data_IF_717472566500
#
_entry.id   IF_717472566500
#
_cell.length_a   1.000
_cell.length_b   1.000
_cell.length_c   1.000
_cell.angle_alpha   90.00
_cell.angle_beta   90.00
_cell.angle_gamma   90.00
#
_symmetry.space_group_name_H-M   'P 1'
#
loop_
_entity.id
_entity.type
_entity.pdbx_description
1 polymer ?
#
# COMPACT_ATOMS: atom_id res chain seq x y z
N UNK A 1 37.18 -12.08 83.81
CA UNK A 1 36.87 -11.04 82.73
C UNK A 1 37.20 -11.66 81.29
N UNK A 2 35.98 -11.55 80.33
CA UNK A 2 35.23 -12.39 79.28
C UNK A 2 34.63 -11.01 78.69
N UNK A 3 35.48 -10.58 77.43
CA UNK A 3 35.27 -9.31 76.50
C UNK A 3 34.89 -10.12 75.39
N UNK A 4 33.80 -9.84 75.20
CA UNK A 4 32.53 -10.35 74.24
C UNK A 4 33.44 -9.11 72.61
N UNK A 5 33.53 -9.87 71.41
CA UNK A 5 33.62 -8.79 70.39
C UNK A 5 32.33 -9.07 69.55
N UNK A 6 31.47 -7.97 69.60
CA UNK A 6 30.34 -8.12 68.29
C UNK A 6 31.34 -7.41 66.71
N UNK A 7 30.97 -8.62 66.06
CA UNK A 7 30.78 -8.70 64.76
C UNK A 7 29.88 -7.80 63.46
N UNK A 8 29.51 -6.90 63.55
CA UNK A 8 28.56 -6.04 62.22
C UNK A 8 28.97 -6.68 61.43
N UNK A 9 27.78 -7.25 60.64
CA UNK A 9 28.23 -7.68 59.40
C UNK A 9 27.21 -6.41 58.41
N UNK A 10 27.97 -5.75 57.51
CA UNK A 10 26.76 -4.57 56.71
C UNK A 10 26.80 -5.66 55.33
N UNK A 11 25.44 -5.88 55.34
CA UNK A 11 24.40 -6.13 54.36
C UNK A 11 24.28 -4.82 53.35
N UNK A 12 25.66 -4.93 52.14
CA UNK A 12 25.40 -4.23 50.95
C UNK A 12 24.46 -4.72 49.82
N UNK A 13 23.27 -3.67 49.97
CA UNK A 13 22.34 -4.06 49.18
C UNK A 13 22.22 -3.41 47.99
N UNK A 14 22.39 -3.99 46.59
CA UNK A 14 22.97 -4.19 45.23
C UNK A 14 21.46 -3.95 44.73
N UNK A 15 21.16 -2.29 44.80
CA UNK A 15 19.67 -2.06 43.75
C UNK A 15 20.05 -1.60 42.11
N UNK A 16 19.80 -2.69 41.87
CA UNK A 16 19.94 -2.97 40.19
C UNK A 16 18.80 -2.20 39.33
N UNK A 17 18.93 -0.96 39.05
CA UNK A 17 17.77 -0.38 38.76
C UNK A 17 17.80 -0.74 37.15
N UNK A 18 16.84 -1.50 37.08
CA UNK A 18 16.11 -2.09 35.73
C UNK A 18 15.90 -0.64 34.56
N UNK A 19 17.02 -0.40 33.72
CA UNK A 19 16.77 1.20 33.20
C UNK A 19 15.69 0.57 31.77
N UNK A 20 14.24 1.17 32.38
CA UNK A 20 13.24 0.81 31.33
C UNK A 20 13.57 1.34 29.67
N UNK A 21 13.74 0.52 29.02
CA UNK A 21 14.01 1.28 27.31
C UNK A 21 13.04 2.22 26.92
N UNK A 22 12.95 3.18 26.99
CA UNK A 22 11.80 3.93 26.65
C UNK A 22 11.91 3.71 25.48
N UNK A 23 10.28 3.36 25.43
CA UNK A 23 9.61 3.26 23.87
C UNK A 23 10.50 4.21 22.73
N UNK A 24 10.69 4.14 21.38
CA UNK A 24 10.78 5.36 20.66
C UNK A 24 9.39 6.12 20.27
N UNK A 25 10.18 7.26 20.73
CA UNK A 25 8.94 7.72 20.17
C UNK A 25 8.23 8.09 18.66
N UNK A 26 6.69 8.04 19.25
CA UNK A 26 6.18 8.49 17.64
C UNK A 26 6.86 9.46 16.66
N UNK A 27 7.14 9.22 15.25
CA UNK A 27 7.49 10.30 14.46
C UNK A 27 6.31 11.22 14.27
N UNK A 28 6.68 12.10 13.69
CA UNK A 28 5.31 13.67 13.28
C UNK A 28 4.89 12.89 12.02
N UNK A 29 3.54 13.14 12.37
CA UNK A 29 2.50 12.83 11.04
C UNK A 29 2.45 10.98 10.57
N UNK A 30 2.76 10.57 12.05
CA UNK A 30 2.83 8.74 11.76
C UNK A 30 1.73 8.95 12.95
N UNK A 31 0.85 7.53 13.47
CA UNK A 31 0.79 7.28 14.98
C UNK A 31 -1.38 7.06 15.01
N UNK A 32 -1.62 6.68 16.06
CA UNK A 32 -3.15 7.26 15.87
C UNK A 32 -3.87 8.32 16.33
N UNK A 33 -3.07 9.25 16.70
CA UNK A 33 -2.99 10.50 16.93
C UNK A 33 -2.53 11.56 16.42
N UNK A 34 -1.60 11.51 14.69
CA UNK A 34 -0.87 12.51 14.84
C UNK A 34 -1.25 13.50 15.13
N UNK A 35 0.18 14.64 15.09
CA UNK A 35 -0.10 16.06 15.14
C UNK A 35 -0.24 16.52 13.93
N UNK A 36 -1.17 17.25 13.63
CA UNK A 36 -1.32 17.89 12.20
C UNK A 36 -0.85 19.47 11.95
N UNK A 37 -0.04 20.04 11.52
CA UNK A 37 0.11 21.34 11.54
C UNK A 37 -0.84 22.09 10.79
N UNK A 38 -0.81 23.43 10.98
CA UNK A 38 -1.78 24.19 9.82
C UNK A 38 -1.44 24.22 8.56
N UNK A 39 -2.69 23.84 7.80
CA UNK A 39 -2.31 23.85 6.24
C UNK A 39 -1.42 25.15 5.59
N UNK A 40 -0.59 24.57 4.87
CA UNK A 40 0.54 25.60 4.15
C UNK A 40 -0.11 26.18 2.97
N UNK A 41 -0.53 27.45 2.61
CA UNK A 41 -1.06 27.74 1.36
C UNK A 41 -0.20 28.18 0.00
N UNK A 42 0.32 27.23 0.00
CA UNK A 42 1.77 27.78 -1.20
C UNK A 42 0.82 28.05 -2.86
N UNK A 43 1.32 29.22 -3.31
CA UNK A 43 0.89 29.93 -4.16
C UNK A 43 1.70 28.97 -5.27
N UNK A 44 2.57 28.21 -5.16
CA UNK A 44 3.19 27.60 -5.88
C UNK A 44 3.00 25.91 -5.59
N UNK A 45 2.85 24.76 -5.78
CA UNK A 45 2.68 23.76 -5.07
C UNK A 45 4.14 23.14 -5.18
N UNK A 46 4.62 22.54 -4.81
CA UNK A 46 6.19 21.77 -4.47
C UNK A 46 5.86 20.62 -5.37
N UNK A 47 6.97 20.63 -6.09
CA UNK A 47 6.92 19.14 -7.35
C UNK A 47 8.49 18.96 -6.77
N UNK A 48 8.85 18.07 -6.55
CA UNK A 48 10.05 17.57 -6.02
C UNK A 48 10.02 15.87 -6.53
N UNK A 49 10.11 15.33 -7.45
CA UNK A 49 10.25 14.18 -8.50
C UNK A 49 11.81 14.08 -8.34
N UNK A 50 12.04 12.25 -7.44
CA UNK A 50 13.52 11.85 -7.65
C UNK A 50 13.22 11.18 -9.34
N UNK A 51 14.72 11.14 -9.21
CA UNK A 51 14.64 10.82 -11.02
C UNK A 51 15.06 9.59 -10.75
N UNK A 52 14.43 8.77 -12.07
CA UNK A 52 15.02 7.02 -11.87
C UNK A 52 16.27 6.79 -12.33
N UNK A 53 16.89 5.65 -11.67
CA UNK A 53 18.22 5.22 -11.60
C UNK A 53 18.75 3.39 -11.87
N UNK A 54 16.82 3.01 -11.72
CA UNK A 54 16.76 1.65 -11.43
C UNK A 54 18.09 1.07 -10.29
N UNK A 55 17.54 -0.15 -10.18
CA UNK A 55 18.87 -1.16 -9.95
C UNK A 55 19.81 -1.72 -10.50
N UNK A 56 21.14 -1.92 -10.17
CA UNK A 56 22.02 -2.60 -11.26
C UNK A 56 22.27 -4.18 -10.48
N UNK A 57 22.38 -4.91 -11.10
CA UNK A 57 22.55 -6.40 -10.95
C UNK A 57 23.24 -6.54 -9.72
N UNK A 58 24.33 -6.09 -8.90
CA UNK A 58 24.69 -6.17 -7.33
C UNK A 58 23.98 -5.66 -6.36
N UNK A 59 23.60 -4.42 -6.54
CA UNK A 59 23.09 -3.52 -5.83
C UNK A 59 21.48 -4.08 -5.32
N UNK A 60 21.09 -3.69 -3.90
CA UNK A 60 19.68 -4.25 -3.26
C UNK A 60 19.37 -3.42 -2.33
N UNK A 61 18.49 -3.16 -1.73
CA UNK A 61 17.49 -2.40 -0.98
C UNK A 61 18.03 -2.86 0.21
N UNK A 62 18.29 -1.72 1.51
CA UNK A 62 18.83 -2.41 2.97
C UNK A 62 17.48 -3.10 3.70
N UNK A 63 17.93 -3.67 4.21
CA UNK A 63 16.94 -4.43 5.40
C UNK A 63 17.21 -3.87 6.82
N UNK A 64 15.94 -4.30 7.52
CA UNK A 64 16.36 -4.26 9.38
C UNK A 64 17.49 -5.36 9.51
N UNK A 65 17.86 -4.93 10.70
CA UNK A 65 18.91 -6.11 11.52
C UNK A 65 18.00 -7.28 11.64
N UNK A 66 18.48 -8.45 11.47
CA UNK A 66 18.25 -9.82 11.80
C UNK A 66 17.53 -10.23 10.26
N UNK A 67 17.09 -9.70 8.79
CA UNK A 67 16.67 -9.89 7.92
C UNK A 67 17.75 -9.89 6.58
N UNK A 68 17.10 -10.64 5.36
CA UNK A 68 18.56 -10.53 4.25
C UNK A 68 16.94 -10.37 3.72
N UNK A 69 17.31 -10.01 2.34
CA UNK A 69 16.71 -9.44 1.33
C UNK A 69 17.61 -9.79 -0.19
N UNK A 70 16.74 -10.91 -1.38
CA UNK A 70 17.55 -11.13 -2.39
C UNK A 70 16.35 -10.56 -3.36
N UNK A 71 16.49 -10.93 -4.75
CA UNK A 71 15.96 -10.21 -6.05
C UNK A 71 14.91 -12.08 -6.04
N UNK A 72 13.65 -11.93 -6.10
CA UNK A 72 12.88 -13.32 -6.21
C UNK A 72 12.55 -13.50 -8.04
N UNK A 73 12.48 -12.12 -8.25
CA UNK A 73 12.25 -12.10 -10.13
C UNK A 73 12.95 -10.56 -10.26
N UNK A 74 13.83 -10.47 -11.38
CA UNK A 74 14.44 -9.30 -11.96
C UNK A 74 13.41 -9.14 -13.50
N UNK A 75 13.76 -8.08 -14.16
CA UNK A 75 13.47 -8.04 -15.87
C UNK A 75 12.09 -8.07 -15.73
N UNK A 76 10.87 -7.70 -14.73
CA UNK A 76 9.78 -7.51 -15.53
C UNK A 76 9.28 -5.92 -15.78
N UNK A 77 7.99 -6.29 -16.44
CA UNK A 77 7.80 -5.31 -16.92
C UNK A 77 6.53 -4.16 -16.00
N UNK A 78 7.23 -3.11 -14.88
CA UNK A 78 6.38 -2.50 -13.65
C UNK A 78 5.66 -3.39 -12.79
N UNK A 79 6.33 -3.99 -12.25
CA UNK A 79 5.60 -5.25 -10.92
C UNK A 79 4.69 -4.29 -10.44
N UNK A 80 3.91 -4.06 -10.08
CA UNK A 80 3.02 -3.74 -9.02
C UNK A 80 1.95 -4.15 -8.09
N UNK A 81 1.78 -5.03 -8.44
CA UNK A 81 0.80 -5.98 -7.65
C UNK A 81 0.97 -7.40 -7.28
N UNK A 82 0.81 -8.13 -6.10
CA UNK A 82 1.35 -9.28 -5.83
C UNK A 82 -0.15 -10.39 -5.59
N UNK A 83 -0.52 -11.14 -5.66
CA UNK A 83 -1.25 -12.46 -5.41
C UNK A 83 -0.77 -13.77 -5.07
N UNK A 84 -0.71 -14.18 -3.84
CA UNK A 84 0.40 -15.46 -3.56
C UNK A 84 -1.01 -16.84 -3.53
N UNK A 85 -1.23 -17.56 -4.82
CA UNK A 85 -2.01 -18.81 -5.28
C UNK A 85 -1.62 -20.00 -3.75
N UNK A 86 -2.84 -20.65 -3.05
CA UNK A 86 -2.69 -21.76 -2.33
C UNK A 86 -1.56 -22.28 -2.11
N UNK A 87 -1.45 -22.90 -3.69
CA UNK A 87 -0.37 -23.88 -3.87
C UNK A 87 0.95 -23.11 -3.37
N UNK A 88 1.60 -21.92 -3.66
CA UNK A 88 2.68 -21.36 -3.56
C UNK A 88 2.79 -20.44 -4.82
N UNK A 89 2.32 -20.65 -5.75
CA UNK A 89 2.70 -19.81 -7.03
C UNK A 89 2.35 -18.15 -6.90
N UNK A 90 3.43 -17.40 -7.03
CA UNK A 90 2.67 -15.92 -7.01
C UNK A 90 2.51 -15.29 -8.83
N UNK A 91 1.46 -14.76 -8.80
CA UNK A 91 0.83 -13.57 -9.39
C UNK A 91 1.12 -12.40 -9.48
N UNK A 92 1.91 -11.81 -10.37
CA UNK A 92 2.45 -10.53 -10.18
C UNK A 92 1.40 -9.70 -11.67
N UNK A 93 1.06 -8.88 -11.05
CA UNK A 93 0.41 -7.52 -12.48
C UNK A 93 1.46 -6.70 -12.71
N UNK A 94 1.81 -7.25 -13.93
CA UNK A 94 2.52 -6.04 -14.61
C UNK A 94 2.08 -4.97 -15.29
N UNK A 95 2.08 -3.83 -14.66
CA UNK A 95 0.61 -3.09 -15.22
C UNK A 95 1.18 -1.48 -15.15
N UNK A 96 0.71 -0.44 -16.37
CA UNK A 96 1.11 1.27 -15.91
C UNK A 96 -0.38 1.80 -15.67
N UNK A 97 -0.58 3.03 -15.40
CA UNK A 97 -1.72 3.91 -15.88
C UNK A 97 -2.10 3.56 -17.71
N UNK A 98 -3.70 3.71 -17.57
CA UNK A 98 -4.03 3.45 -19.07
C UNK A 98 -3.89 5.12 -19.60
N UNK A 99 -3.80 5.10 -20.56
CA UNK A 99 -3.95 6.34 -21.42
C UNK A 99 -5.32 7.12 -20.94
N UNK A 100 -4.55 8.50 -20.75
CA UNK A 100 -5.32 9.41 -19.86
C UNK A 100 -5.75 11.06 -20.61
N UNK A 101 -6.18 11.18 -21.81
CA UNK A 101 -6.40 12.08 -22.82
C UNK A 101 -6.46 13.58 -22.10
N UNK A 102 -7.38 13.29 -21.40
CA UNK A 102 -8.50 14.40 -20.11
C UNK A 102 -7.38 14.97 -19.61
N UNK A 103 -6.42 13.86 -18.76
CA UNK A 103 -5.54 14.68 -17.64
C UNK A 103 -4.20 14.78 -17.82
N UNK A 104 -3.78 14.56 -19.39
CA UNK A 104 -3.00 14.97 -19.89
C UNK A 104 -2.77 16.16 -20.92
N UNK A 105 -3.99 17.01 -20.80
CA UNK A 105 -4.14 18.07 -21.61
C UNK A 105 -3.47 19.19 -21.20
N UNK A 106 -2.87 20.47 -21.73
CA UNK A 106 -2.29 22.14 -21.77
C UNK A 106 -0.81 21.83 -21.20
N UNK A 107 -0.39 23.26 -20.44
CA UNK A 107 0.98 23.57 -20.11
C UNK A 107 0.78 22.45 -18.67
N UNK A 108 0.00 22.64 -18.22
CA UNK A 108 -0.03 21.58 -16.70
C UNK A 108 0.11 19.72 -16.95
N UNK A 109 -0.63 19.18 -17.84
CA UNK A 109 -0.38 18.04 -18.55
C UNK A 109 0.93 17.60 -19.24
N UNK A 110 1.15 18.86 -20.05
CA UNK A 110 2.82 18.54 -20.83
C UNK A 110 3.96 18.21 -19.33
N UNK A 111 3.64 19.30 -18.45
CA UNK A 111 4.61 19.31 -17.37
C UNK A 111 4.32 18.15 -16.57
N UNK A 112 3.16 17.46 -16.27
CA UNK A 112 3.18 16.51 -15.68
C UNK A 112 3.62 15.25 -16.14
N UNK A 113 3.97 14.98 -17.57
CA UNK A 113 4.00 14.11 -18.63
C UNK A 113 5.91 13.82 -18.19
N UNK A 114 6.29 15.00 -18.45
CA UNK A 114 7.88 15.23 -18.21
C UNK A 114 8.33 14.76 -16.76
N UNK A 115 7.78 15.44 -15.27
CA UNK A 115 7.95 14.60 -14.29
C UNK A 115 7.49 13.49 -14.43
N UNK A 116 6.78 12.80 -15.06
CA UNK A 116 6.19 11.32 -14.77
C UNK A 116 7.58 10.17 -15.92
N UNK A 117 8.03 10.58 -16.99
CA UNK A 117 8.84 10.00 -17.34
C UNK A 117 10.47 10.51 -16.22
N UNK A 118 10.69 11.35 -16.04
CA UNK A 118 11.73 11.90 -14.70
C UNK A 118 11.55 10.88 -14.03
N UNK A 119 10.58 10.46 -13.43
CA UNK A 119 10.04 9.27 -12.07
C UNK A 119 10.03 8.01 -12.84
N UNK A 120 10.56 7.83 -14.09
CA UNK A 120 10.03 6.35 -14.50
C UNK A 120 9.08 5.67 -14.72
N UNK A 121 7.83 6.64 -14.56
CA UNK A 121 6.71 5.79 -14.40
C UNK A 121 5.86 6.16 -15.98
N UNK A 122 6.09 6.62 -17.02
CA UNK A 122 5.74 7.05 -17.83
C UNK A 122 6.31 5.92 -19.58
N UNK A 123 6.20 4.62 -18.61
CA UNK A 123 5.99 3.67 -19.60
C UNK A 123 5.00 3.18 -19.67
N UNK A 124 4.76 2.21 -20.74
CA UNK A 124 3.21 1.93 -21.36
C UNK A 124 3.22 0.52 -20.64
N UNK A 125 1.40 0.70 -20.62
CA UNK A 125 1.17 -0.76 -19.50
C UNK A 125 1.57 -2.20 -20.15
N UNK A 126 2.13 -3.10 -19.38
CA UNK A 126 2.40 -4.50 -20.34
C UNK A 126 0.95 -5.57 -20.07
N UNK A 127 -0.02 -4.65 -19.22
CA UNK A 127 -1.28 -5.21 -19.59
C UNK A 127 -1.33 -6.74 -19.22
N UNK A 128 -0.73 -7.49 -18.41
CA UNK A 128 -0.74 -9.06 -18.40
C UNK A 128 -0.83 -8.98 -16.69
N UNK A 129 -1.05 -10.26 -16.74
CA UNK A 129 -0.46 -10.80 -14.95
C UNK A 129 0.00 -12.37 -15.73
N UNK A 130 1.48 -11.94 -14.64
CA UNK A 130 2.64 -13.32 -15.12
C UNK A 130 2.54 -13.69 -13.67
N UNK A 131 3.30 -15.05 -14.00
CA UNK A 131 3.01 -16.40 -12.61
C UNK A 131 4.34 -16.70 -12.93
N UNK A 132 4.68 -16.70 -11.13
CA UNK A 132 6.17 -16.85 -10.62
C UNK A 132 6.08 -18.10 -9.86
N UNK A 133 7.04 -19.35 -10.49
CA UNK A 133 6.57 -20.26 -9.77
C UNK A 133 7.87 -21.35 -8.85
N UNK A 134 7.79 -22.02 -7.86
CA UNK A 134 8.96 -22.55 -7.36
C UNK A 134 10.09 -21.30 -7.04
N UNK A 135 10.75 -21.56 -6.10
CA UNK A 135 12.04 -21.61 -5.23
C UNK A 135 13.39 -22.29 -5.72
N UNK A 136 14.58 -21.92 -5.93
CA UNK A 136 15.69 -22.22 -6.22
C UNK A 136 16.56 -22.41 -5.20
N UNK A 137 17.54 -22.83 -4.82
CA UNK A 137 18.65 -22.63 -3.54
C UNK A 137 18.93 -21.38 -3.44
N UNK A 138 18.70 -20.26 -3.86
CA UNK A 138 18.97 -19.14 -3.70
C UNK A 138 17.49 -18.48 -2.92
N UNK A 139 16.54 -19.17 -3.16
CA UNK A 139 15.12 -18.38 -3.18
C UNK A 139 14.46 -17.76 -4.22
N UNK A 140 15.44 -17.86 -5.72
CA UNK A 140 14.79 -16.80 -6.33
C UNK A 140 13.71 -18.07 -7.29
N UNK A 141 13.12 -17.09 -8.09
CA UNK A 141 11.79 -18.01 -8.62
C UNK A 141 12.24 -18.79 -9.81
N UNK A 142 12.12 -20.23 -10.07
CA UNK A 142 12.49 -20.79 -10.97
C UNK A 142 11.80 -21.14 -12.55
N UNK A 143 10.30 -20.63 -12.69
CA UNK A 143 10.29 -20.55 -13.61
C UNK A 143 9.52 -19.24 -13.72
N UNK A 144 9.36 -18.87 -14.76
CA UNK A 144 8.10 -17.40 -15.16
C UNK A 144 7.30 -17.93 -16.70
N UNK A 145 5.97 -17.34 -16.61
CA UNK A 145 5.05 -17.21 -17.89
C UNK A 145 4.32 -16.44 -17.49
N UNK A 146 3.64 -15.82 -18.70
CA UNK A 146 2.17 -15.37 -19.38
C UNK A 146 1.27 -15.79 -18.97
N UNK A 147 0.38 -15.50 -17.69
CA UNK A 147 -0.67 -16.12 -16.94
C UNK A 147 -1.74 -15.44 -17.71
N UNK A 148 -2.08 -14.38 -18.06
CA UNK A 148 -3.42 -13.73 -18.54
C UNK A 148 -2.46 -12.22 -19.37
N UNK A 149 -2.88 -12.08 -20.45
CA UNK A 149 -2.79 -11.04 -21.38
C UNK A 149 -3.60 -10.02 -21.84
N UNK A 150 -3.37 -9.02 -22.36
CA UNK A 150 -4.93 -8.14 -23.06
C UNK A 150 -5.77 -7.95 -22.17
N UNK A 151 -5.42 -7.50 -20.97
CA UNK A 151 -5.84 -6.71 -19.68
C UNK A 151 -6.15 -5.59 -19.93
N UNK A 152 -7.13 -4.10 -19.13
CA UNK A 152 -7.04 -3.31 -19.07
C UNK A 152 -5.94 -2.61 -17.83
N UNK A 153 -4.90 -2.14 -17.66
CA UNK A 153 -4.68 -1.98 -16.75
C UNK A 153 -4.69 -2.43 -15.36
N UNK A 154 -4.29 -4.24 -15.75
CA UNK A 154 -4.67 -4.89 -14.23
C UNK A 154 -4.26 -4.69 -13.12
N UNK A 155 -4.56 -5.00 -12.31
CA UNK A 155 -3.94 -3.94 -10.37
C UNK A 155 -4.70 -5.89 -9.37
N UNK A 156 -5.96 -5.70 -8.68
CA UNK A 156 -5.97 -5.85 -7.82
C UNK A 156 -6.61 -7.42 -8.48
N UNK A 157 -5.96 -8.97 -7.45
CA UNK A 157 -6.43 -10.13 -7.70
C UNK A 157 -7.19 -10.66 -6.52
N UNK A 158 -7.97 -11.97 -6.62
CA UNK A 158 -8.85 -12.07 -5.65
C UNK A 158 -9.05 -13.64 -6.29
N UNK A 159 -8.52 -14.93 -5.45
CA UNK A 159 -8.90 -16.54 -5.88
C UNK A 159 -10.22 -16.97 -5.21
N UNK A 160 -11.54 -17.23 -5.44
CA UNK A 160 -12.26 -17.89 -5.08
C UNK A 160 -12.68 -18.98 -5.37
N UNK A 161 -12.48 -20.72 -4.57
CA UNK A 161 -12.68 -21.61 -5.42
C UNK A 161 -11.88 -21.98 -6.82
N UNK A 162 -12.57 -22.05 -7.46
CA UNK A 162 -12.17 -21.89 -9.43
C UNK A 162 -12.15 -20.51 -9.71
N UNK A 163 -12.48 -19.63 -9.67
CA UNK A 163 -12.91 -18.38 -10.41
C UNK A 163 -11.41 -17.34 -10.28
N UNK A 164 -10.65 -16.95 -10.68
CA UNK A 164 -9.69 -15.93 -10.19
C UNK A 164 -10.45 -14.63 -11.03
N UNK A 165 -10.36 -13.39 -9.82
CA UNK A 165 -10.80 -12.10 -10.44
C UNK A 165 -9.90 -11.40 -10.64
N UNK A 166 -9.90 -10.62 -11.05
CA UNK A 166 -8.86 -9.35 -11.70
C UNK A 166 -9.55 -8.35 -11.91
N UNK A 167 -8.90 -7.22 -11.39
CA UNK A 167 -9.67 -5.54 -11.24
C UNK A 167 -8.88 -4.98 -12.05
N UNK A 168 -9.10 -4.66 -13.18
CA UNK A 168 -8.95 -3.93 -14.24
C UNK A 168 -8.95 -2.25 -13.99
N UNK A 169 -8.67 -1.59 -14.85
CA UNK A 169 -8.96 0.02 -14.68
C UNK A 169 -10.50 0.59 -14.44
N UNK A 170 -11.16 -0.52 -15.74
CA UNK A 170 -12.60 -0.06 -15.86
C UNK A 170 -13.61 -1.22 -15.82
N UNK A 171 -13.34 -2.50 -15.15
CA UNK A 171 -13.71 -3.63 -15.10
C UNK A 171 -13.36 -4.29 -14.24
N UNK A 172 -14.27 -5.34 -13.24
CA UNK A 172 -14.42 -6.33 -12.46
C UNK A 172 -14.03 -7.95 -13.78
N UNK A 173 -13.17 -8.37 -13.69
CA UNK A 173 -13.24 -9.37 -14.61
C UNK A 173 -13.04 -10.96 -14.15
N UNK A 174 -14.22 -11.94 -14.55
CA UNK A 174 -13.61 -13.41 -14.00
C UNK A 174 -13.43 -14.12 -14.84
N UNK A 175 -12.36 -15.30 -14.30
CA UNK A 175 -11.78 -16.20 -15.34
C UNK A 175 -11.69 -17.52 -14.79
N UNK A 176 -11.84 -18.50 -15.39
CA UNK A 176 -11.89 -19.98 -14.75
C UNK A 176 -10.22 -20.23 -14.22
N UNK A 177 -10.40 -20.98 -12.86
CA UNK A 177 -8.94 -21.05 -12.47
C UNK A 177 -8.69 -22.73 -12.45
N UNK A 178 -7.66 -23.30 -12.61
CA UNK A 178 -7.28 -24.73 -12.02
C UNK A 178 -5.91 -24.30 -11.72
N UNK A 179 -5.91 -24.79 -10.33
CA UNK A 179 -4.50 -25.23 -10.07
C UNK A 179 -3.32 -25.59 -10.50
N UNK A 180 -1.98 -25.37 -10.84
CA UNK A 180 -1.06 -25.57 -11.81
C UNK A 180 -1.00 -25.47 -12.97
N UNK A 181 -2.07 -24.78 -13.47
CA UNK A 181 -2.01 -24.21 -14.60
C UNK A 181 -0.86 -22.91 -14.72
N UNK A 182 -0.31 -22.99 -15.73
CA UNK A 182 0.64 -22.16 -16.26
C UNK A 182 0.15 -20.24 -17.20
N UNK A 183 -1.01 -20.81 -17.80
CA UNK A 183 -1.43 -19.29 -18.27
C UNK A 183 -3.07 -20.05 -18.24
N UNK A 184 -3.86 -18.92 -18.08
CA UNK A 184 -5.61 -19.05 -18.96
C UNK A 184 -5.39 -18.40 -20.21
N UNK A 185 -6.32 -19.30 -21.10
CA UNK A 185 -6.05 -18.95 -22.48
C UNK A 185 -7.71 -18.77 -22.61
N UNK A 186 -8.60 -18.96 -21.24
CA UNK A 186 -10.00 -18.59 -21.55
C UNK A 186 -10.63 -17.30 -21.61
N UNK A 187 -11.37 -16.83 -22.40
CA UNK A 187 -11.80 -15.29 -22.15
C UNK A 187 -12.67 -15.21 -20.68
N UNK A 188 -11.86 -13.51 -20.45
CA UNK A 188 -12.66 -13.14 -19.26
C UNK A 188 -13.78 -12.59 -19.22
N UNK A 189 -14.72 -13.07 -18.33
CA UNK A 189 -16.03 -12.75 -18.64
C UNK A 189 -16.72 -11.33 -17.04
N UNK A 190 -16.51 -10.73 -17.76
CA UNK A 190 -16.88 -8.83 -17.01
C UNK A 190 -17.93 -9.33 -15.72
N UNK A 191 -18.08 -9.09 -15.06
CA UNK A 191 -19.08 -9.45 -13.75
C UNK A 191 -19.21 -8.20 -13.27
N UNK A 192 -18.56 -7.08 -13.18
CA UNK A 192 -19.13 -5.76 -12.67
C UNK A 192 -18.36 -4.14 -13.29
N UNK A 193 -18.95 -3.49 -14.16
CA UNK A 193 -18.06 -2.01 -14.45
C UNK A 193 -17.41 -1.36 -13.29
N UNK A 194 -16.07 -1.27 -13.58
CA UNK A 194 -15.56 0.05 -12.26
C UNK A 194 -15.21 1.15 -12.87
N UNK A 195 -15.34 2.51 -12.49
CA UNK A 195 -15.32 3.70 -12.57
C UNK A 195 -13.80 4.00 -13.45
N UNK A 196 -13.51 4.21 -14.78
CA UNK A 196 -12.74 4.31 -15.78
C UNK A 196 -12.73 5.82 -16.32
N UNK A 197 -12.88 6.28 -17.68
CA UNK A 197 -12.81 6.68 -18.29
C UNK A 197 -11.33 7.53 -18.95
N UNK A 198 -11.90 9.39 -19.33
CA UNK A 198 -10.61 9.90 -20.01
C UNK A 198 -9.66 10.29 -18.70
N UNK A 199 -10.04 10.65 -17.59
CA UNK A 199 -9.33 11.17 -16.37
C UNK A 199 -9.07 10.41 -15.74
N UNK A 200 -9.31 9.42 -15.10
CA UNK A 200 -9.55 8.20 -14.54
C UNK A 200 -7.61 8.25 -13.59
N UNK A 201 -7.63 9.44 -12.81
CA UNK A 201 -6.76 10.21 -12.03
C UNK A 201 -6.42 8.82 -11.05
N UNK A 202 -6.77 8.12 -10.23
CA UNK A 202 -6.07 7.45 -9.96
C UNK A 202 -6.64 5.77 -10.53
N UNK A 203 -5.86 5.13 -10.92
CA UNK A 203 -6.63 4.22 -12.02
C UNK A 203 -6.69 3.01 -11.35
N UNK A 204 -5.69 2.66 -10.58
CA UNK A 204 -6.03 1.50 -9.92
C UNK A 204 -6.99 0.83 -8.70
N UNK A 205 -7.34 0.09 -8.91
CA UNK A 205 -8.64 -1.37 -8.34
C UNK A 205 -7.99 -2.33 -7.85
N UNK A 206 -7.95 -2.81 -6.51
CA UNK A 206 -7.44 -3.07 -5.93
C UNK A 206 -8.77 -4.34 -5.53
N UNK A 207 -8.76 -5.79 -5.73
CA UNK A 207 -10.03 -6.15 -5.12
C UNK A 207 -9.34 -7.69 -3.87
N UNK A 208 -10.37 -7.70 -3.07
CA UNK A 208 -10.12 -8.91 -2.09
C UNK A 208 -11.71 -9.70 -1.94
N UNK A 209 -11.14 -10.85 -1.47
CA UNK A 209 -12.67 -11.85 -1.09
C UNK A 209 -12.52 -11.82 0.36
N UNK A 210 -14.49 -11.53 0.56
CA UNK A 210 -14.45 -12.27 2.05
C UNK A 210 -14.15 -13.51 2.24
N UNK A 211 -13.45 -14.10 3.05
CA UNK A 211 -13.59 -15.29 4.08
C UNK A 211 -14.88 -16.55 3.68
N UNK A 212 -15.78 -16.31 3.30
CA UNK A 212 -17.09 -17.05 2.84
C UNK A 212 -17.01 -17.09 1.49
N UNK A 213 -16.26 -16.21 0.89
CA UNK A 213 -16.04 -16.04 -0.53
C UNK A 213 -17.37 -15.65 -0.93
N UNK A 214 -17.94 -14.90 -0.25
CA UNK A 214 -20.05 -14.37 -1.00
C UNK A 214 -19.20 -13.16 -1.75
N UNK A 215 -18.45 -12.08 -0.79
CA UNK A 215 -18.21 -10.94 -1.20
C UNK A 215 -16.77 -11.02 -1.60
N UNK A 216 -16.93 -9.51 -3.17
CA UNK A 216 -16.04 -9.04 -3.61
C UNK A 216 -15.85 -7.61 -2.52
N UNK A 217 -14.65 -7.14 -2.49
CA UNK A 217 -14.61 -5.49 -2.07
C UNK A 217 -13.68 -5.39 -3.04
N UNK A 218 -14.22 -3.99 -4.06
CA UNK A 218 -13.04 -2.95 -4.90
C UNK A 218 -12.86 -1.85 -4.63
N UNK A 219 -11.56 -1.25 -4.29
CA UNK A 219 -11.29 -0.13 -4.31
C UNK A 219 -11.32 0.72 -5.24
N UNK A 220 -11.76 2.14 -5.16
CA UNK A 220 -11.98 2.88 -6.58
C UNK A 220 -11.64 4.06 -6.03
N UNK A 221 -10.38 4.64 -6.60
CA UNK A 221 -10.04 5.89 -6.14
C UNK A 221 -10.53 6.91 -6.42
N UNK A 222 -10.45 8.26 -6.14
CA UNK A 222 -10.93 9.50 -6.40
C UNK A 222 -10.25 9.66 -8.36
N UNK A 223 -10.90 10.37 -9.21
CA UNK A 223 -10.73 11.14 -10.36
C UNK A 223 -9.90 12.93 -10.43
N UNK A 224 -9.83 12.87 -9.06
CA UNK A 224 -8.99 14.26 -8.97
C UNK A 224 -8.64 14.38 -7.83
N UNK A 225 -7.71 15.62 -7.36
CA UNK A 225 -7.20 15.77 -5.70
C UNK A 225 -7.86 16.13 -5.11
N UNK A 226 -9.05 17.16 -5.18
CA UNK A 226 -9.77 17.60 -4.09
C UNK A 226 -11.33 17.73 -4.96
N UNK A 227 -11.73 17.00 -5.55
CA UNK A 227 -12.66 17.16 -6.89
C UNK A 227 -12.58 18.40 -7.79
N UNK A 228 -11.56 18.80 -7.96
CA UNK A 228 -11.82 19.66 -9.08
C UNK A 228 -11.83 19.42 -10.74
N UNK A 229 -12.11 18.37 -10.98
CA UNK A 229 -12.74 17.70 -12.14
C UNK A 229 -14.30 18.10 -11.80
N UNK A 230 -14.88 18.28 -10.82
CA UNK A 230 -16.77 18.30 -10.53
C UNK A 230 -16.93 17.14 -10.07
N UNK A 231 -17.86 17.41 -9.24
CA UNK A 231 -18.46 16.16 -8.39
C UNK A 231 -18.90 14.48 -8.79
N UNK A 232 -19.52 15.18 -10.17
CA UNK A 232 -19.98 14.31 -11.22
C UNK A 232 -18.77 13.39 -11.68
N UNK A 233 -17.63 13.97 -11.82
CA UNK A 233 -16.60 13.46 -12.46
C UNK A 233 -16.13 12.06 -10.96
N UNK A 234 -16.69 12.45 -9.50
CA UNK A 234 -16.50 11.56 -8.48
C UNK A 234 -17.49 10.18 -8.46
N UNK A 235 -18.49 10.43 -9.11
CA UNK A 235 -19.75 9.39 -8.67
C UNK A 235 -19.15 7.58 -8.74
N UNK A 236 -19.39 6.87 -7.58
CA UNK A 236 -18.95 5.94 -7.62
C UNK A 236 -17.20 5.99 -7.19
N UNK A 237 -16.84 6.96 -6.95
CA UNK A 237 -15.07 6.64 -7.00
C UNK A 237 -15.07 7.28 -5.43
N UNK A 238 -13.53 7.41 -4.64
CA UNK A 238 -12.99 7.63 -3.57
C UNK A 238 -13.85 6.17 -2.30
N UNK A 239 -14.16 5.21 -2.76
CA UNK A 239 -14.80 4.41 -2.20
C UNK A 239 -14.23 2.75 -2.42
N UNK A 240 -14.85 2.14 -1.76
CA UNK A 240 -14.98 0.63 -1.17
C UNK A 240 -16.05 0.15 -2.08
N UNK A 241 -15.97 -0.60 -2.86
CA UNK A 241 -17.43 -1.30 -3.42
C UNK A 241 -17.58 -2.60 -2.81
N UNK A 242 -18.81 -3.06 -2.60
CA UNK A 242 -19.10 -4.79 -2.50
C UNK A 242 -19.80 -5.06 -3.51
N UNK A 243 -19.33 -6.44 -3.81
CA UNK A 243 -19.71 -6.92 -4.80
C UNK A 243 -20.22 -8.54 -4.53
N UNK A 244 -21.69 -8.70 -4.25
CA UNK A 244 -22.24 -10.36 -4.02
C UNK A 244 -21.91 -11.03 -5.19
N UNK A 245 -21.12 -11.91 -5.33
CA UNK A 245 -20.81 -12.97 -6.48
C UNK A 245 -21.90 -13.72 -7.21
N UNK A 246 -22.58 -13.89 -5.76
CA UNK A 246 -24.06 -15.10 -6.26
C UNK A 246 -25.21 -14.49 -7.08
N UNK A 247 -25.45 -13.09 -7.00
CA UNK A 247 -26.45 -12.30 -7.34
C UNK A 247 -25.96 -11.22 -8.63
N UNK A 248 -24.70 -10.84 -8.74
CA UNK A 248 -23.84 -10.15 -9.24
C UNK A 248 -24.07 -8.87 -9.00
N UNK A 249 -25.03 -8.36 -8.04
CA UNK A 249 -25.55 -6.86 -7.41
C UNK A 249 -24.22 -6.55 -6.86
N UNK A 250 -24.06 -5.13 -7.24
CA UNK A 250 -23.18 -4.37 -6.29
C UNK A 250 -23.50 -3.38 -5.53
N UNK A 251 -22.94 -2.80 -4.45
CA UNK A 251 -23.29 -1.62 -4.05
C UNK A 251 -21.79 -0.66 -3.14
N UNK A 252 -22.05 0.51 -3.02
CA UNK A 252 -20.98 0.54 -2.34
C UNK A 252 -21.16 0.82 -0.95
N UNK A 253 -19.71 0.96 -0.31
CA UNK A 253 -19.59 -0.45 1.50
C UNK A 253 -18.97 1.03 2.01
N UNK A 254 -18.02 1.66 1.42
CA UNK A 254 -17.83 3.19 2.34
C UNK A 254 -17.06 4.21 1.33
N UNK A 255 -17.09 5.18 1.90
CA UNK A 255 -17.07 6.54 1.18
C UNK A 255 -16.24 7.17 1.27
N UNK A 256 -15.25 8.20 0.69
CA UNK A 256 -14.45 9.32 1.58
C UNK A 256 -13.20 8.85 1.74
N UNK A 257 -12.65 8.14 0.96
CA UNK A 257 -11.70 7.44 1.09
C UNK A 257 -10.70 7.75 -0.16
N UNK A 258 -9.66 8.65 -0.24
CA UNK A 258 -9.75 9.39 -1.90
C UNK A 258 -9.18 8.24 -2.68
N UNK A 259 -8.07 7.80 -2.25
CA UNK A 259 -7.25 6.63 -2.85
C UNK A 259 -7.04 5.56 -2.01
N UNK A 260 -8.31 4.61 -1.36
CA UNK A 260 -7.62 3.69 -1.76
C UNK A 260 -7.17 2.46 -1.95
N UNK A 261 -5.78 1.76 -1.61
CA UNK A 261 -5.16 0.84 -2.80
C UNK A 261 -5.26 -0.27 -2.05
N UNK A 262 -4.10 -0.74 -0.86
CA UNK A 262 -3.92 -1.89 -0.11
C UNK A 262 -4.91 -2.33 0.35
N UNK A 263 -5.77 -3.36 0.53
CA UNK A 263 -6.68 -4.20 1.18
C UNK A 263 -6.23 -5.33 2.30
N UNK A 264 -6.73 -5.10 3.20
CA UNK A 264 -6.19 -7.09 3.97
C UNK A 264 -7.26 -7.13 4.59
N UNK A 265 -7.65 -8.16 4.92
CA UNK A 265 -8.05 -8.56 6.07
C UNK A 265 -6.90 -8.88 7.89
N UNK A 266 -7.75 -8.40 8.73
CA UNK A 266 -6.90 -8.53 9.94
C UNK A 266 -7.23 -9.94 10.30
N UNK A 267 -5.81 -10.33 10.73
CA UNK A 267 -6.03 -11.75 11.10
C UNK A 267 -6.55 -12.16 12.63
N UNK A 268 -6.63 -11.60 13.32
CA UNK A 268 -7.23 -11.73 14.61
C UNK A 268 -9.03 -11.05 14.41
N UNK A 269 -9.72 -10.12 14.27
CA UNK A 269 -10.51 -9.40 14.07
C UNK A 269 -11.45 -10.07 13.14
N UNK A 270 -10.80 -10.63 12.19
CA UNK A 270 -11.74 -10.31 10.31
C UNK A 270 -11.67 -8.91 10.11
N UNK A 271 -11.53 -8.06 10.38
CA UNK A 271 -11.95 -6.47 10.16
C UNK A 271 -11.03 -6.30 8.62
N UNK A 272 -11.84 -5.50 7.44
CA UNK A 272 -11.00 -4.88 6.39
C UNK A 272 -10.56 -4.03 6.68
N UNK A 273 -9.04 -3.85 6.49
CA UNK A 273 -8.15 -2.78 6.49
C UNK A 273 -7.75 -2.26 5.15
N UNK A 274 -7.88 -1.32 4.64
CA UNK A 274 -6.80 -0.36 3.40
C UNK A 274 -5.77 1.11 3.50
N UNK A 275 -5.32 0.65 2.79
CA UNK A 275 -3.99 1.65 2.83
C UNK A 275 -4.73 2.82 2.08
N UNK A 276 -4.81 4.23 2.17
CA UNK A 276 -5.10 5.34 1.57
C UNK A 276 -4.10 6.24 1.09
N UNK A 277 -3.85 6.41 -0.11
CA UNK A 277 -2.82 8.03 -0.42
C UNK A 277 -3.73 8.87 -0.28
N UNK A 278 -3.67 9.98 0.57
CA UNK A 278 -4.15 11.25 0.85
C UNK A 278 -3.95 12.23 0.21
N UNK A 279 -4.69 13.10 0.09
CA UNK A 279 -4.84 14.91 -0.74
C UNK A 279 -3.22 15.24 -0.98
N UNK A 280 -3.31 16.20 -1.92
CA UNK A 280 -1.73 16.66 -1.98
C UNK A 280 -1.65 18.43 -1.74
N UNK A 281 -1.03 19.04 -1.84
CA UNK A 281 -1.38 20.64 -2.49
C UNK A 281 -1.45 21.25 -0.73
N UNK A 282 -1.59 20.99 0.64
CA UNK A 282 -1.71 21.68 1.66
C UNK A 282 -0.37 22.32 2.57
N UNK A 283 0.75 21.89 1.64
CA UNK A 283 2.64 21.96 2.38
C UNK A 283 3.28 20.18 2.51
N UNK A 284 3.96 20.51 2.90
CA UNK A 284 5.05 19.26 3.12
C UNK A 284 5.03 18.20 4.35
N UNK A 285 3.84 18.64 5.01
CA UNK A 285 3.92 17.83 6.31
C UNK A 285 2.59 17.40 6.21
N UNK A 286 1.49 17.64 5.15
CA UNK A 286 0.15 17.85 5.00
C UNK A 286 -0.35 17.19 3.74
N UNK A 287 -1.10 16.50 3.56
CA UNK A 287 -1.79 14.86 4.77
C UNK A 287 -1.72 14.18 4.74
N UNK A 288 -1.65 13.29 5.83
CA UNK A 288 -1.10 12.07 6.10
C UNK A 288 -1.55 11.55 5.28
N UNK A 289 -0.86 10.35 4.44
CA UNK A 289 -1.34 8.92 4.21
C UNK A 289 -2.07 7.86 5.40
N UNK A 290 -2.94 7.23 5.05
CA UNK A 290 -3.12 6.57 6.63
C UNK A 290 -3.78 5.01 6.28
N UNK A 291 -3.61 3.97 7.25
CA UNK A 291 -4.50 3.10 7.31
C UNK A 291 -5.42 3.05 8.10
N UNK A 292 -6.54 2.18 7.65
CA UNK A 292 -7.98 2.41 8.63
C UNK A 292 -8.58 1.08 8.27
N UNK A 293 -9.54 0.51 9.61
CA UNK A 293 -10.43 -0.73 9.25
C UNK A 293 -11.38 0.33 9.08
N UNK A 294 -12.34 -0.34 7.39
CA UNK A 294 -13.21 0.08 6.77
C UNK A 294 -14.77 -0.48 7.73
N UNK A 295 -15.72 0.31 7.58
CA UNK A 295 -16.82 0.06 8.41
C UNK A 295 -17.77 -0.01 7.07
N UNK A 296 -18.79 -0.47 7.35
CA UNK A 296 -19.96 -0.41 6.43
C UNK A 296 -20.53 0.89 6.28
N UNK A 297 -21.21 1.37 5.24
CA UNK A 297 -22.00 2.80 5.40
C UNK A 297 -20.96 3.82 5.73
N UNK A 298 -19.88 3.98 6.01
CA UNK A 298 -18.89 4.73 6.85
C UNK A 298 -18.84 5.97 5.65
N UNK A 299 -18.71 6.87 6.04
CA UNK A 299 -17.75 8.52 5.51
C UNK A 299 -16.24 8.78 6.55
N UNK A 300 -15.40 9.21 5.41
CA UNK A 300 -13.69 9.05 5.62
C UNK A 300 -13.12 10.43 5.14
N UNK A 301 -14.21 11.62 5.14
CA UNK A 301 -13.91 12.62 5.16
C UNK A 301 -13.65 13.61 3.61
N UNK A 302 -12.88 12.67 2.71
CA UNK A 302 -12.44 13.48 1.50
C UNK A 302 -13.86 13.11 0.18
N UNK A 303 -14.19 14.62 -0.26
CA UNK A 303 -13.11 15.92 -0.59
C UNK A 303 -13.28 16.58 0.57
N UNK A 304 -14.57 16.51 1.60
CA UNK A 304 -14.81 17.87 1.89
C UNK A 304 -13.85 18.15 3.58
N UNK A 305 -13.15 17.14 3.66
CA UNK A 305 -12.09 16.77 5.24
C UNK A 305 -11.62 15.76 4.96
N UNK A 306 -10.19 15.94 5.83
CA UNK A 306 -9.28 14.81 5.83
C UNK A 306 -8.80 15.02 7.11
N UNK A 307 -8.35 13.53 7.39
CA UNK A 307 -8.03 13.09 8.50
C UNK A 307 -9.24 13.02 9.33
N UNK A 308 -10.02 12.73 9.65
CA UNK A 308 -11.62 12.84 10.06
C UNK A 308 -11.97 14.13 9.47
N UNK A 309 -12.20 15.07 10.83
CA UNK A 309 -13.07 16.39 10.43
C UNK A 309 -12.76 16.86 10.34
N UNK A 310 -10.99 17.35 9.64
CA UNK A 310 -10.34 18.63 9.51
C UNK A 310 -10.55 19.40 7.95
N UNK A 311 -12.13 20.19 8.37
CA UNK A 311 -12.50 20.75 6.89
C UNK A 311 -11.10 21.46 5.92
N UNK A 312 -11.51 20.49 4.53
CA UNK A 312 -10.88 21.37 3.48
C UNK A 312 -11.61 22.55 2.84
N UNK A 313 -11.40 23.75 3.10
CA UNK A 313 -11.54 24.49 2.81
C UNK A 313 -11.70 25.40 1.06
N UNK A 314 -10.97 24.51 0.40
CA UNK A 314 -11.05 24.89 -1.36
C UNK A 314 -11.93 23.84 -2.21
N UNK A 315 -12.64 23.31 -1.22
CA UNK A 315 -14.01 21.88 -1.65
C UNK A 315 -15.50 22.87 -1.64
N UNK A 316 -16.05 23.08 -2.63
CA UNK A 316 -17.44 23.87 -2.60
C UNK A 316 -18.38 22.84 -3.81
N UNK A 317 -19.76 23.31 -3.30
CA UNK A 317 -20.07 24.18 -1.78
C UNK A 317 -19.43 23.19 -0.70
N UNK A 318 -19.20 23.89 0.32
CA UNK A 318 -19.03 23.37 1.81
C UNK A 318 -20.15 22.06 1.99
N UNK A 319 -19.59 20.91 2.72
CA UNK A 319 -21.00 20.19 3.25
C UNK A 319 -20.82 19.63 4.46
N UNK A 320 -21.40 20.38 5.71
CA UNK A 320 -20.53 20.44 6.67
C UNK A 320 -21.46 19.18 7.50
N UNK A 321 -22.47 19.03 7.04
CA UNK A 321 -23.43 17.74 7.66
C UNK A 321 -22.53 16.37 7.68
N UNK A 322 -21.84 16.09 6.35
CA UNK A 322 -20.91 15.10 6.12
C UNK A 322 -19.87 15.14 6.69
N UNK A 323 -19.21 16.10 6.80
CA UNK A 323 -17.92 16.59 7.89
C UNK A 323 -18.21 16.09 9.26
N UNK A 324 -19.22 16.17 9.52
CA UNK A 324 -19.38 16.42 10.90
C UNK A 324 -20.16 14.41 10.71
N UNK A 325 -20.37 13.88 10.18
CA UNK A 325 -20.27 12.07 10.24
C UNK A 325 -18.26 11.28 9.78
N UNK A 326 -17.68 12.28 9.38
CA UNK A 326 -16.77 11.64 8.58
C UNK A 326 -15.64 10.86 10.30
N UNK A 327 -15.04 9.37 9.45
CA UNK A 327 -14.56 9.09 10.62
C UNK A 327 -12.80 8.94 10.55
N UNK A 328 -12.56 9.33 11.82
CA UNK A 328 -10.84 9.94 12.09
C UNK A 328 -10.32 8.22 11.66
N UNK A 329 -9.51 8.06 10.68
CA UNK A 329 -9.09 7.11 10.41
C UNK A 329 -7.77 6.34 12.23
N UNK A 330 -7.67 4.81 11.68
CA UNK A 330 -6.77 4.55 13.18
C UNK A 330 -5.48 4.78 13.09
N UNK A 331 -4.88 4.88 12.12
CA UNK A 331 -3.45 4.99 12.13
C UNK A 331 -3.19 6.08 11.00
N UNK A 332 -2.16 7.20 11.21
CA UNK A 332 -1.56 8.07 10.18
C UNK A 332 -0.41 7.22 9.88
N UNK A 333 0.17 7.54 8.57
CA UNK A 333 1.44 7.21 7.94
C UNK A 333 2.30 7.82 7.03
N UNK A 334 2.19 9.16 7.68
CA UNK A 334 3.16 10.03 7.70
C UNK A 334 2.60 10.78 5.68
N UNK A 335 3.21 12.48 5.68
CA UNK A 335 2.54 12.74 4.82
C UNK A 335 3.30 12.44 3.46
N UNK A 336 2.11 12.24 2.37
CA UNK A 336 3.01 12.25 1.03
C UNK A 336 4.00 10.97 0.78
N UNK A 337 3.74 9.97 1.62
CA UNK A 337 4.18 8.83 1.41
C UNK A 337 3.94 7.89 0.43
N UNK A 338 2.64 8.38 -0.24
CA UNK A 338 1.93 7.14 -1.15
C UNK A 338 2.00 6.09 -0.90
N UNK A 339 1.60 5.37 0.27
CA UNK A 339 1.21 4.21 0.88
C UNK A 339 0.07 3.67 0.15
N UNK A 340 0.67 2.68 -0.41
CA UNK A 340 -0.43 1.65 -1.42
C UNK A 340 -0.23 0.14 -1.18
N UNK A 341 0.51 -0.64 -0.54
CA UNK A 341 0.61 -1.40 -0.24
C UNK A 341 0.33 -1.85 0.77
N UNK A 342 -0.73 -3.32 1.35
CA UNK A 342 -0.63 -3.31 2.69
C UNK A 342 -1.11 -4.80 3.07
N UNK A 343 -0.41 -5.63 3.89
CA UNK A 343 -0.17 -7.02 4.04
C UNK A 343 -0.29 -7.23 5.38
N UNK A 344 -1.21 -7.99 6.46
CA UNK A 344 -0.76 -8.16 7.70
C UNK A 344 -0.28 -9.64 7.70
N UNK A 345 0.56 -9.73 8.69
CA UNK A 345 1.85 -10.98 8.87
C UNK A 345 0.84 -11.91 9.82
N UNK A 346 0.86 -12.48 10.03
CA UNK A 346 0.13 -14.20 10.61
C UNK A 346 1.56 -15.15 10.90
N UNK A 347 2.61 -15.40 9.22
CA UNK A 347 3.33 -16.45 9.51
C UNK A 347 4.54 -16.32 10.63
N UNK A 348 4.94 -17.47 10.45
CA UNK A 348 6.62 -17.81 11.33
C UNK A 348 7.54 -18.01 11.34
N UNK A 349 8.04 -17.34 9.68
CA UNK A 349 9.19 -17.30 8.98
C UNK A 349 9.89 -15.76 9.62
N UNK A 350 9.05 -14.70 9.56
CA UNK A 350 10.09 -13.21 10.24
C UNK A 350 10.06 -13.32 11.84
N UNK A 351 11.06 -12.62 12.17
CA UNK A 351 10.84 -12.55 13.84
C UNK A 351 9.50 -12.21 14.19
N UNK A 352 9.39 -12.38 15.21
CA UNK A 352 8.18 -12.33 16.12
C UNK A 352 7.61 -11.31 16.17
N UNK A 353 8.38 -9.68 16.19
CA UNK A 353 8.20 -9.10 16.48
C UNK A 353 7.32 -8.42 15.20
N UNK A 354 7.36 -9.03 13.62
CA UNK A 354 6.41 -8.76 12.82
C UNK A 354 5.16 -9.27 12.84
N UNK A 355 4.68 -10.66 13.65
CA UNK A 355 3.63 -11.46 14.00
C UNK A 355 2.08 -10.67 14.48
N UNK A 356 1.26 -10.31 13.80
CA UNK A 356 0.16 -9.99 13.70
C UNK A 356 0.20 -8.54 13.14
N UNK A 357 0.89 -8.10 12.83
CA UNK A 357 1.43 -6.19 12.76
C UNK A 357 1.03 -6.04 11.20
N UNK A 358 1.58 -5.03 10.68
CA UNK A 358 0.75 -4.73 8.87
C UNK A 358 2.34 -4.19 8.33
N UNK A 359 2.43 -4.69 7.08
CA UNK A 359 3.68 -4.42 6.23
C UNK A 359 2.64 -3.25 5.05
N UNK A 360 3.54 -2.36 5.24
CA UNK A 360 2.69 -1.00 4.04
C UNK A 360 3.80 -0.06 3.42
N UNK A 361 3.89 -0.88 1.82
CA UNK A 361 4.78 -0.59 0.60
C UNK A 361 4.45 0.91 0.63
N UNK A 362 5.43 1.89 0.85
CA UNK A 362 5.33 3.22 0.42
C UNK A 362 6.07 3.57 -0.75
N UNK A 363 4.97 3.88 -1.55
CA UNK A 363 5.65 4.19 -2.82
C UNK A 363 6.98 5.55 -3.34
N UNK A 364 6.38 6.72 -2.53
CA UNK A 364 7.25 7.68 -2.17
C UNK A 364 6.64 8.95 -2.74
N UNK A 365 7.02 10.08 -2.07
CA UNK A 365 6.83 11.25 -2.63
C UNK A 365 7.12 11.79 -4.05
N UNK A 366 6.51 12.62 -4.66
CA UNK A 366 6.76 13.57 -5.76
C UNK A 366 6.58 15.07 -5.27
N UNK A 367 5.69 15.37 -4.29
CA UNK A 367 5.76 16.81 -4.18
C UNK A 367 6.15 17.14 -2.89
N UNK A 368 7.46 16.85 -2.57
CA UNK A 368 7.82 17.28 -0.46
C UNK A 368 9.30 17.32 -0.92
N UNK A 369 9.59 18.15 0.54
CA UNK A 369 11.26 18.30 0.46
C UNK A 369 10.89 18.41 1.87
N UNK A 370 11.98 17.07 2.00
CA UNK A 370 12.50 16.20 2.09
C UNK A 370 11.40 15.38 1.69
N UNK A 371 12.34 14.34 0.71
CA UNK A 371 11.27 12.99 0.14
C UNK A 371 10.82 12.27 1.50
N UNK A 372 9.68 11.89 1.09
CA UNK A 372 9.01 11.02 1.79
C UNK A 372 8.61 9.20 1.59
N UNK A 373 8.51 8.21 2.20
CA UNK A 373 8.25 7.36 1.80
C UNK A 373 9.21 6.42 1.16
N UNK A 374 9.15 6.21 0.16
CA UNK A 374 10.41 5.10 -0.68
C UNK A 374 10.92 3.91 0.22
N UNK A 375 10.24 3.20 0.47
CA UNK A 375 10.25 2.25 1.72
C UNK A 375 9.38 1.32 1.91
N UNK A 376 9.63 0.10 2.71
CA UNK A 376 8.44 -1.00 3.16
C UNK A 376 8.53 -0.44 4.66
N UNK A 377 7.18 0.04 5.51
CA UNK A 377 7.59 -0.08 7.00
C UNK A 377 6.14 -1.14 7.50
N UNK A 378 6.68 -1.69 8.50
CA UNK A 378 5.78 -2.07 9.58
C UNK A 378 5.26 -1.55 10.81
N UNK A 379 4.01 -1.88 10.83
CA UNK A 379 3.30 -0.87 11.76
C UNK A 379 2.60 -2.46 12.85
N UNK A 380 3.27 -2.36 14.58
CA UNK A 380 2.99 -3.48 15.06
C UNK A 380 1.34 -3.33 15.51
N UNK A 381 0.99 -4.23 15.87
CA UNK A 381 -0.56 -4.41 16.44
C UNK A 381 -0.73 -5.42 17.50
N UNK A 382 -1.41 -4.70 18.41
CA UNK A 382 -1.96 -5.46 19.49
C UNK A 382 -3.87 -5.69 19.77
N UNK A 383 -3.87 -6.65 20.31
CA UNK A 383 -5.45 -6.61 20.07
C UNK A 383 -5.81 -6.82 18.54
N UNK A 384 -5.46 -6.53 17.66
CA UNK A 384 -6.53 -6.59 16.12
C UNK A 384 -6.19 -4.71 16.24
N UNK A 385 -5.46 -3.78 16.69
CA UNK A 385 -5.63 -2.31 16.18
C UNK A 385 -4.01 -2.21 16.56
N UNK A 386 -3.52 -1.03 15.67
CA UNK A 386 -1.96 -0.42 15.39
C UNK A 386 -1.68 -0.07 17.22
N UNK A 387 -0.52 -0.65 17.78
CA UNK A 387 -0.03 -0.57 19.24
C UNK A 387 1.45 0.08 19.22
N UNK A 388 2.30 0.63 18.06
CA UNK A 388 3.58 1.61 18.43
C UNK A 388 4.15 2.31 17.28
N UNK A 389 4.82 2.46 17.30
CA UNK A 389 5.56 3.49 16.41
C UNK A 389 6.08 2.61 14.55
N UNK A 390 5.81 3.13 13.89
CA UNK A 390 6.49 2.29 12.45
C UNK A 390 7.51 2.00 12.89
N UNK A 391 8.37 0.96 12.14
CA UNK A 391 9.58 0.24 12.18
C UNK A 391 9.84 0.13 10.56
N UNK A 392 10.81 0.60 10.07
CA UNK A 392 11.56 0.31 8.87
C UNK A 392 11.62 -0.86 8.43
N UNK A 393 11.50 -2.06 7.57
CA UNK A 393 11.95 -3.16 7.09
C UNK A 393 12.83 -2.87 5.75
N UNK A 394 12.06 -2.99 4.79
CA UNK A 394 13.37 -2.46 3.71
C UNK A 394 13.08 -0.88 3.14
N UNK A 395 14.52 -0.21 3.38
CA UNK A 395 14.80 0.67 2.92
C UNK A 395 16.02 0.80 1.91
N UNK A 396 16.66 2.14 1.24
CA UNK A 396 17.54 2.50 0.39
C UNK A 396 16.94 2.74 -1.08
N UNK A 397 15.64 2.63 -1.48
CA UNK A 397 15.32 3.15 -2.81
C UNK A 397 15.50 4.36 -3.09
N UNK A 398 15.89 5.21 -2.23
CA UNK A 398 16.56 6.52 -2.64
C UNK A 398 18.49 6.04 -2.52
N UNK A 399 18.92 7.05 -3.90
CA UNK A 399 20.74 6.71 -3.25
C UNK A 399 20.73 7.94 -3.16
N UNK A 400 21.86 8.37 -2.29
CA UNK A 400 22.52 9.30 -1.81
C UNK A 400 22.84 10.75 -2.23
N UNK A 401 22.27 10.69 -3.38
CA UNK A 401 21.87 11.51 -4.73
C UNK A 401 20.26 11.54 -4.66
N UNK A 402 19.42 11.13 -4.41
CA UNK A 402 18.13 11.42 -4.10
C UNK A 402 17.06 10.93 -5.39
N UNK A 403 18.69 9.99 -5.97
CA UNK A 403 17.54 9.24 -7.49
C UNK A 403 17.06 7.98 -6.85
N UNK A 404 16.15 7.10 -7.34
CA UNK A 404 15.17 6.48 -7.05
C UNK A 404 15.74 5.39 -7.98
N UNK A 405 16.21 4.38 -7.17
CA UNK A 405 16.63 2.88 -7.91
C UNK A 405 15.41 1.97 -8.12
N UNK A 406 14.77 2.18 -6.91
CA UNK A 406 13.12 1.59 -6.88
C UNK A 406 12.32 2.26 -6.66
N UNK A 407 10.89 1.96 -6.26
CA UNK A 407 9.31 2.15 -5.58
C UNK A 407 8.67 1.30 -5.31
N UNK A 408 8.77 0.66 -3.90
CA UNK A 408 8.13 -0.33 -3.50
C UNK A 408 6.05 0.15 -3.64
N UNK A 409 5.53 -1.03 -3.87
CA UNK A 409 4.13 -0.70 -4.33
C UNK A 409 3.25 -2.11 -3.48
N UNK A 410 3.00 -2.98 -4.22
CA UNK A 410 2.74 -4.13 -3.58
C UNK A 410 3.00 -4.76 -2.28
N UNK A 411 2.80 -5.54 -1.37
CA UNK A 411 3.70 -5.85 -0.14
C UNK A 411 2.39 -7.56 -0.20
N UNK A 412 3.17 -8.55 0.06
CA UNK A 412 2.65 -10.07 0.34
C UNK A 412 3.56 -10.98 0.52
N UNK A 413 2.77 -12.07 1.77
CA UNK A 413 3.23 -13.24 2.56
C UNK A 413 3.29 -14.55 1.47
N UNK A 414 4.47 -15.01 1.44
CA UNK A 414 4.23 -15.97 0.11
C UNK A 414 4.18 -17.07 1.38
N UNK A 415 3.99 -18.26 0.81
CA UNK A 415 3.82 -19.29 1.21
C UNK A 415 4.20 -19.86 2.46
N UNK A 416 5.48 -19.58 2.05
CA UNK A 416 6.95 -19.75 3.68
C UNK A 416 6.53 -18.84 4.07
N UNK A 417 6.15 -17.96 4.41
CA UNK A 417 6.34 -16.75 5.25
C UNK A 417 7.14 -15.94 5.14
N UNK A 418 7.63 -15.81 3.78
CA UNK A 418 8.79 -14.67 3.58
C UNK A 418 7.99 -13.74 3.12
N UNK A 419 8.24 -11.80 3.38
CA UNK A 419 7.92 -11.13 2.62
C UNK A 419 7.94 -11.17 0.98
N UNK A 420 7.37 -10.62 0.62
CA UNK A 420 7.12 -10.18 -1.58
C UNK A 420 7.27 -8.42 -1.06
N UNK A 421 7.89 -8.08 -2.53
CA UNK A 421 7.87 -6.44 -2.46
C UNK A 421 7.79 -6.28 -3.70
N UNK A 422 6.37 -5.84 -4.50
CA UNK A 422 7.01 -5.47 -5.48
C UNK A 422 7.39 -3.74 -5.88
N UNK A 423 8.45 -3.95 -6.72
CA UNK A 423 9.56 -2.54 -6.88
C UNK A 423 9.52 -2.31 -8.97
N UNK A 424 8.02 -1.20 -8.92
CA UNK A 424 8.01 -1.00 -10.42
C UNK A 424 8.66 0.15 -10.98
N UNK A 425 9.37 0.47 -10.58
CA UNK A 425 10.36 1.39 -11.18
C UNK A 425 11.54 0.37 -10.95
N UNK A 426 11.92 -0.21 -10.21
CA UNK A 426 13.22 -1.28 -10.38
C UNK A 426 13.20 -2.22 -11.21
N UNK A 427 11.85 -2.53 -11.58
CA UNK A 427 11.19 -4.24 -12.33
C UNK A 427 11.81 -5.19 -11.64
N UNK A 428 11.40 -5.80 -10.22
CA UNK A 428 12.11 -6.47 -9.86
C UNK A 428 10.85 -6.57 -8.68
N UNK A 429 10.47 -8.10 -8.30
CA UNK A 429 10.25 -8.37 -6.91
C UNK A 429 11.31 -8.78 -6.09
N UNK A 430 11.49 -8.19 -4.97
CA UNK A 430 12.07 -8.45 -3.67
C UNK A 430 11.41 -9.45 -2.85
N UNK A 431 12.09 -10.02 -2.06
CA UNK A 431 11.77 -11.20 -1.12
C UNK A 431 13.10 -11.10 -0.04
N UNK A 432 12.01 -11.25 1.28
CA UNK A 432 12.47 -10.68 2.91
C UNK A 432 12.63 -12.07 3.28
N UNK A 433 13.76 -12.85 4.04
CA UNK A 433 13.95 -13.42 4.63
C UNK A 433 14.51 -13.10 5.98
N UNK A 434 14.74 -14.41 7.51
CA UNK A 434 15.04 -13.82 8.05
C UNK A 434 17.04 -13.99 7.71
N UNK A 435 17.77 -13.76 8.57
CA UNK A 435 19.34 -14.05 8.19
C UNK A 435 19.52 -15.73 8.68
N UNK A 436 20.14 -16.59 7.43
CA UNK A 436 20.66 -17.78 8.10
C UNK A 436 21.44 -17.71 9.37
#
# INVERSE_FOLDING_TARGET
MHRYVCSSLLAAACSTTLAHAQAPAMPVGFGPQPALPAPDKQFIPTVNVAPVQRWTAAQRPVVAPGLAIQAYARDLDHPRWLYVLPNGDVLVAETNAPPKPDDSKGIKGAIMQMQMKKAGAATPSANRITLLRGLDANGVAQSRSVFLQGLNSPFGMALVGKELYIANSDALLRFPYKEGQTAITAPGVKVMDLPGGSINHHWTKNVVASADGKFLYVSVGSNSNVGENGMAAEDGRAAIWQFTRTTGKARVYATGLRNPNGMAWQPKTGALWTAVNERDELGNDLVPDYMTSVKEGAFYGWPYSYFGQHVDARVKPPRPELVATAIVPDYALGAHTASLGLAFYDGTLLPERYRGGAFIGQHGSWNRKPFSGYKVIHVPFANGVPSGPPQDVVSGFLDENGKAQGRPVGVAVDKAGALLVADDVGNVIWRVTPVR
#
